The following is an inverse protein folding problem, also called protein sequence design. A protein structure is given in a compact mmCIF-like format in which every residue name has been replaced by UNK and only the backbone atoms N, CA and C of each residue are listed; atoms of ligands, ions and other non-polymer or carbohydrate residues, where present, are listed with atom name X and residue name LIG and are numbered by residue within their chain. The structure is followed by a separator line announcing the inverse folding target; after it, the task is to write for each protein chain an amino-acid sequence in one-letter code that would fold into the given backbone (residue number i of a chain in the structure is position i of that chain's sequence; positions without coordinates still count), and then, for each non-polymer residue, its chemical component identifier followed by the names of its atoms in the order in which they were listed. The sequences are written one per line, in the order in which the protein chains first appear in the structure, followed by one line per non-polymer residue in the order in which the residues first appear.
data_IF_003308236117
#
_entry.id   IF_003308236117
#
_cell.length_a   1.000
_cell.length_b   1.000
_cell.length_c   1.000
_cell.angle_alpha   90.00
_cell.angle_beta   90.00
_cell.angle_gamma   90.00
#
_symmetry.space_group_name_H-M   'P 1'
#
loop_
_entity.id
_entity.type
_entity.pdbx_description
1 polymer ?
#
# COMPACT_ATOMS: atom_id res chain seq x y z
N UNK A 1 15.78 9.53 -4.33
CA UNK A 1 16.09 8.15 -3.37
C UNK A 1 14.77 7.36 -3.79
N UNK A 2 15.20 5.80 -3.80
CA UNK A 2 13.87 4.64 -3.76
C UNK A 2 13.84 3.94 -2.39
N UNK A 3 12.54 4.39 -1.39
CA UNK A 3 12.78 3.78 -0.56
C UNK A 3 11.71 2.35 -0.94
N UNK A 4 11.36 1.90 -0.09
CA UNK A 4 10.77 0.59 0.43
C UNK A 4 9.40 1.41 1.15
N UNK A 5 8.06 0.77 0.54
CA UNK A 5 6.89 1.42 1.77
C UNK A 5 5.81 0.13 1.49
N UNK A 6 5.09 0.08 2.88
CA UNK A 6 4.24 -0.87 2.60
C UNK A 6 3.46 -0.46 2.47
N UNK A 7 2.21 -1.18 2.21
CA UNK A 7 0.79 -0.97 1.65
C UNK A 7 0.06 -1.76 2.43
N UNK A 8 -1.18 -1.15 3.78
CA UNK A 8 -2.00 -2.01 4.26
C UNK A 8 -3.34 -1.88 3.70
N UNK A 9 -4.09 -2.99 3.83
CA UNK A 9 -5.28 -3.34 3.37
C UNK A 9 -5.82 -2.07 4.46
N UNK A 10 -7.38 -1.21 3.80
CA UNK A 10 -7.75 -0.35 4.53
C UNK A 10 -9.14 -1.59 6.03
N UNK A 11 -9.30 -2.26 4.59
CA UNK A 11 -10.59 -3.45 5.91
C UNK A 11 -9.75 -4.50 6.94
N UNK A 12 -8.69 -5.25 6.37
CA UNK A 12 -8.26 -6.26 7.21
C UNK A 12 -6.93 -5.39 8.46
N UNK A 13 -6.73 -4.69 7.73
CA UNK A 13 -5.24 -3.86 8.51
C UNK A 13 -4.43 -4.40 7.96
N UNK A 14 -4.11 -5.90 7.17
CA UNK A 14 -2.49 -6.70 6.97
C UNK A 14 -2.03 -6.08 5.87
N UNK A 15 -0.93 -6.35 6.39
CA UNK A 15 0.24 -5.52 5.87
C UNK A 15 0.81 -6.75 4.53
N UNK A 16 0.64 -6.27 3.45
CA UNK A 16 0.26 -7.42 2.22
C UNK A 16 1.27 -7.32 0.98
N UNK A 17 1.57 -5.97 1.07
CA UNK A 17 2.16 -5.13 -0.32
C UNK A 17 3.21 -4.48 0.02
N UNK A 18 4.70 -4.72 -0.76
CA UNK A 18 5.60 -3.93 -0.55
C UNK A 18 5.53 -3.16 -1.79
N UNK A 19 5.57 -1.75 -1.99
CA UNK A 19 6.24 -1.13 -3.62
C UNK A 19 7.07 -0.28 -2.95
N UNK A 20 8.56 0.16 -3.75
CA UNK A 20 9.42 1.31 -3.91
C UNK A 20 8.80 2.74 -4.45
N UNK A 21 8.85 3.82 -3.44
CA UNK A 21 8.40 5.09 -4.14
C UNK A 21 9.37 5.55 -3.96
N UNK A 22 9.41 7.08 -4.46
CA UNK A 22 10.45 8.04 -4.77
C UNK A 22 9.72 8.73 -4.08
N UNK A 23 10.50 8.74 -2.78
CA UNK A 23 9.47 10.45 -1.93
C UNK A 23 10.08 11.45 -1.96
N UNK A 24 10.86 11.79 -2.70
CA UNK A 24 11.50 13.32 -3.72
C UNK A 24 10.33 13.25 -4.92
N UNK A 25 10.00 12.71 -5.66
CA UNK A 25 8.83 13.06 -6.48
C UNK A 25 7.35 12.96 -6.42
N UNK A 26 7.04 12.37 -5.33
CA UNK A 26 5.59 11.97 -4.68
C UNK A 26 5.89 11.57 -3.41
N UNK A 27 5.64 13.05 -2.43
CA UNK A 27 5.18 12.87 -1.23
C UNK A 27 4.47 12.35 -0.49
N UNK A 28 3.22 12.53 -1.34
CA UNK A 28 1.83 11.75 -0.93
C UNK A 28 1.34 10.71 -0.59
N UNK A 29 0.49 10.30 0.75
CA UNK A 29 0.10 8.94 0.65
C UNK A 29 -0.47 8.27 -0.59
N UNK A 30 0.12 7.31 -0.95
CA UNK A 30 -0.38 6.27 -2.16
C UNK A 30 -1.29 5.51 -1.30
N UNK A 31 -2.37 5.41 -2.69
CA UNK A 31 -3.25 4.47 -2.24
C UNK A 31 -3.48 3.51 -3.64
N UNK A 32 -3.65 2.56 -3.73
CA UNK A 32 -3.89 1.28 -4.34
C UNK A 32 -5.11 0.59 -4.26
N UNK A 33 -5.70 0.24 -5.43
CA UNK A 33 -6.87 -1.02 -5.26
C UNK A 33 -6.24 -2.32 -5.87
N UNK A 34 -5.60 -3.05 -4.61
CA UNK A 34 -5.47 -4.17 -5.13
C UNK A 34 -6.09 -5.51 -4.58
N UNK A 35 -5.87 -6.70 -5.02
CA UNK A 35 -6.46 -8.09 -4.42
C UNK A 35 -6.28 -8.34 -2.89
N UNK A 36 -6.81 -7.97 -1.61
CA UNK A 36 -6.98 -8.79 -0.41
C UNK A 36 -7.22 -10.30 -0.82
N UNK A 37 -5.99 -11.49 -0.54
CA UNK A 37 -6.41 -12.31 -0.39
C UNK A 37 -7.13 -12.80 1.07
N UNK A 38 -7.77 -11.87 1.78
CA UNK A 38 -7.96 -12.79 3.13
C UNK A 38 -9.44 -11.78 2.92
N UNK A 39 -9.65 -10.34 2.48
CA UNK A 39 -11.00 -10.18 2.18
C UNK A 39 -11.60 -10.65 0.97
N UNK A 40 -11.00 -11.57 0.11
CA UNK A 40 -11.37 -12.11 -1.12
C UNK A 40 -11.58 -11.39 -2.32
N UNK A 41 -11.27 -10.05 -1.68
CA UNK A 41 -12.04 -8.79 -3.02
C UNK A 41 -10.85 -7.49 -3.28
N UNK A 42 -11.37 -6.74 -4.19
CA UNK A 42 -10.33 -5.79 -4.46
C UNK A 42 -10.79 -4.81 -3.56
N UNK A 43 -9.72 -3.97 -2.61
CA UNK A 43 -9.70 -3.07 -1.87
C UNK A 43 -8.77 -2.37 -1.87
N UNK A 44 -8.68 -1.16 -0.40
CA UNK A 44 -7.82 0.11 -1.11
C UNK A 44 -7.20 -0.19 0.01
N UNK A 45 -5.70 0.02 -0.80
CA UNK A 45 -4.43 -0.47 0.50
C UNK A 45 -3.91 0.91 0.35
N UNK A 46 -3.47 1.21 1.43
CA UNK A 46 -2.58 2.14 1.79
C UNK A 46 -1.61 2.53 2.54
N UNK A 47 -0.46 3.06 2.18
CA UNK A 47 0.90 3.12 2.13
C UNK A 47 0.94 3.61 3.81
N UNK A 48 1.42 2.24 4.39
CA UNK A 48 1.99 2.34 6.15
C UNK A 48 3.25 2.19 6.09
N UNK A 49 3.57 3.29 6.79
CA UNK A 49 5.34 3.75 7.32
C UNK A 49 6.28 4.02 6.22
#
# INVERSE_FOLDING_TARGET
MRTLVTLACTECKRRNYTTKKNKQNNPDRIEFKKYCKWCGHHTLHKETR
#
